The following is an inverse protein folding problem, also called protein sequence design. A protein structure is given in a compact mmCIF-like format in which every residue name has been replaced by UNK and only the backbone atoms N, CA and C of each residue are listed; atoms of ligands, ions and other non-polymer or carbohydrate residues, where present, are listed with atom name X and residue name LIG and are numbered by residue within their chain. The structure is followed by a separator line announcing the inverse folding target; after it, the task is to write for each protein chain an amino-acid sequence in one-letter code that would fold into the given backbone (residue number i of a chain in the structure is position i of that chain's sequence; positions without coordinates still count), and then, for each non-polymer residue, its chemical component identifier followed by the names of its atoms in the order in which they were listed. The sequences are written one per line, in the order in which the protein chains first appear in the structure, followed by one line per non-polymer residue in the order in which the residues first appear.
data_IF_591292726518
#
_entry.id   IF_591292726518
#
_cell.length_a   1.000
_cell.length_b   1.000
_cell.length_c   1.000
_cell.angle_alpha   90.00
_cell.angle_beta   90.00
_cell.angle_gamma   90.00
#
_symmetry.space_group_name_H-M   'P 1'
#
loop_
_entity.id
_entity.type
_entity.pdbx_description
1 polymer ?
#
# COMPACT_ATOMS: atom_id res chain seq x y z
N UNK A 1 -38.07 -8.35 -4.01
CA UNK A 1 -37.25 -7.98 -2.54
C UNK A 1 -36.16 -9.12 -3.04
N UNK A 2 -35.10 -8.25 -3.44
CA UNK A 2 -33.72 -8.71 -4.30
C UNK A 2 -32.79 -9.20 -3.14
N UNK A 3 -31.87 -10.32 -4.12
CA UNK A 3 -31.52 -11.36 -3.48
C UNK A 3 -30.51 -10.32 -2.85
N UNK A 4 -30.00 -10.24 -1.29
CA UNK A 4 -29.19 -9.81 -0.83
C UNK A 4 -28.22 -10.84 -0.41
N UNK A 5 -28.20 -12.21 -0.46
CA UNK A 5 -27.26 -13.24 -0.01
C UNK A 5 -26.15 -13.44 -0.87
N UNK A 6 -26.33 -13.12 -2.67
CA UNK A 6 -25.26 -13.11 -3.60
C UNK A 6 -24.21 -12.54 -2.94
N UNK A 7 -24.48 -11.08 -2.80
CA UNK A 7 -23.08 -10.23 -2.54
C UNK A 7 -22.44 -10.35 -1.57
N UNK A 8 -22.62 -10.73 -0.30
CA UNK A 8 -22.34 -10.69 1.13
C UNK A 8 -21.05 -12.00 0.68
N UNK A 9 -21.18 -12.80 0.18
CA UNK A 9 -20.12 -13.99 -0.34
C UNK A 9 -19.15 -13.15 -1.31
N UNK A 10 -19.17 -12.77 -2.69
CA UNK A 10 -18.34 -11.72 -3.63
C UNK A 10 -17.79 -11.22 -2.89
N UNK A 11 -17.87 -10.22 -1.84
CA UNK A 11 -17.26 -9.29 -1.17
C UNK A 11 -15.85 -9.83 -0.16
N UNK A 12 -16.06 -10.99 0.10
CA UNK A 12 -15.18 -11.60 1.00
C UNK A 12 -13.85 -12.00 -0.47
N UNK A 13 -13.78 -12.67 -1.14
CA UNK A 13 -12.83 -12.51 -2.26
C UNK A 13 -11.91 -11.71 -2.20
N UNK A 14 -12.17 -10.03 -2.30
CA UNK A 14 -11.47 -9.19 -2.43
C UNK A 14 -10.87 -8.63 -1.38
N UNK A 15 -11.36 -9.10 0.24
CA UNK A 15 -10.42 -8.79 1.51
C UNK A 15 -9.33 -9.00 1.34
N UNK A 16 -8.28 -9.97 0.93
CA UNK A 16 -7.09 -10.64 0.46
C UNK A 16 -6.78 -9.88 -0.83
N UNK A 17 -7.50 -9.74 -2.00
CA UNK A 17 -6.62 -9.57 -3.09
C UNK A 17 -6.41 -8.30 -2.86
N UNK A 18 -6.97 -7.29 -2.17
CA UNK A 18 -6.64 -5.75 -2.67
C UNK A 18 -5.19 -5.41 -1.88
N UNK A 19 -5.54 -5.80 -0.48
CA UNK A 19 -3.94 -5.46 0.29
C UNK A 19 -3.35 -6.08 0.02
N UNK A 20 -2.83 -7.61 -0.61
CA UNK A 20 -1.87 -7.92 -1.13
C UNK A 20 -1.39 -7.70 -2.73
N UNK A 21 -2.26 -7.28 -3.68
CA UNK A 21 -2.02 -6.31 -4.55
C UNK A 21 -1.74 -4.83 -4.42
N UNK A 22 -1.80 -3.94 -3.52
CA UNK A 22 -1.44 -2.93 -2.40
C UNK A 22 0.33 -2.83 -2.09
N UNK A 23 0.05 -4.26 -1.41
CA UNK A 23 1.71 -4.38 -1.15
C UNK A 23 2.28 -4.51 -2.26
N UNK A 24 1.97 -5.54 -3.13
CA UNK A 24 3.19 -6.17 -4.32
C UNK A 24 3.39 -5.04 -5.01
N UNK A 25 2.20 -3.61 -5.44
CA UNK A 25 2.75 -2.73 -5.74
C UNK A 25 4.08 -1.95 -5.29
N UNK A 26 3.36 -1.79 -3.88
CA UNK A 26 4.18 -0.72 -3.06
C UNK A 26 5.82 -1.50 -2.83
N UNK A 27 6.19 -2.86 -2.66
CA UNK A 27 7.45 -3.90 -2.94
C UNK A 27 8.16 -3.41 -3.69
N UNK A 28 7.25 -3.73 -5.11
CA UNK A 28 7.90 -3.70 -6.46
C UNK A 28 8.64 -2.13 -6.34
N UNK A 29 7.78 -0.72 -6.41
CA UNK A 29 7.70 0.40 -6.33
C UNK A 29 9.02 0.88 -5.68
N UNK A 30 8.82 0.35 -4.02
CA UNK A 30 10.34 0.47 -3.21
C UNK A 30 11.27 -0.46 -3.77
N UNK A 31 11.21 -1.30 -4.70
CA UNK A 31 12.69 -1.78 -4.78
C UNK A 31 13.26 -1.32 -5.94
N UNK A 32 12.05 -0.67 -6.96
CA UNK A 32 13.02 0.67 -8.28
C UNK A 32 13.16 1.71 -7.63
N UNK A 33 12.25 2.13 -6.67
CA UNK A 33 12.74 3.41 -5.90
C UNK A 33 13.83 3.43 -4.97
N UNK A 34 14.62 2.20 -4.72
CA UNK A 34 15.75 2.07 -4.09
C UNK A 34 16.98 1.91 -4.74
N UNK A 35 16.79 2.09 -6.14
CA UNK A 35 18.15 2.33 -6.68
C UNK A 35 18.74 3.48 -6.92
N UNK A 36 17.69 4.92 -6.77
CA UNK A 36 17.88 6.15 -6.43
C UNK A 36 18.30 6.62 -5.07
N UNK A 37 17.91 5.35 -4.22
CA UNK A 37 18.01 6.29 -2.55
C UNK A 37 19.46 5.94 -1.98
N UNK A 38 20.20 7.19 -1.54
CA UNK A 38 21.43 7.05 -0.83
C UNK A 38 21.64 6.14 0.16
N UNK A 39 20.33 5.92 1.19
CA UNK A 39 20.78 4.63 2.25
C UNK A 39 19.54 3.75 2.05
N UNK A 40 20.05 3.05 1.05
CA UNK A 40 19.25 1.76 0.79
C UNK A 40 18.57 0.99 1.80
N UNK A 41 19.44 0.56 2.80
CA UNK A 41 19.31 -0.61 3.68
C UNK A 41 17.76 0.27 4.72
N UNK A 42 18.16 1.32 5.46
CA UNK A 42 17.05 2.22 6.04
C UNK A 42 15.49 2.48 5.41
N UNK A 43 15.97 2.25 3.76
CA UNK A 43 14.65 2.77 3.24
C UNK A 43 14.04 1.25 2.91
N UNK A 44 14.79 0.30 2.88
CA UNK A 44 14.37 -1.14 3.17
C UNK A 44 13.64 -1.60 3.81
N UNK A 45 14.40 -1.42 5.22
CA UNK A 45 13.82 -1.73 6.37
C UNK A 45 12.39 -0.70 6.52
N UNK A 46 12.63 0.25 6.07
CA UNK A 46 11.22 1.08 6.45
C UNK A 46 9.40 0.54 5.86
N UNK A 47 10.21 0.39 4.49
CA UNK A 47 9.23 -0.80 3.79
C UNK A 47 8.38 -1.53 4.24
N UNK A 48 9.54 -2.44 4.39
CA UNK A 48 9.22 -4.00 5.56
C UNK A 48 8.53 -3.43 7.02
N UNK A 49 8.83 -2.48 7.59
CA UNK A 49 8.54 -2.67 8.83
C UNK A 49 6.43 -1.63 8.52
N UNK A 50 6.42 -0.86 7.81
CA UNK A 50 4.95 -0.38 7.51
C UNK A 50 4.33 -1.59 6.80
N UNK A 51 4.96 -2.82 6.07
CA UNK A 51 3.99 -3.49 5.50
C UNK A 51 3.24 -4.27 6.66
N UNK A 52 4.32 -4.33 7.67
CA UNK A 52 4.45 -5.31 8.82
C UNK A 52 2.83 -5.46 9.40
N UNK A 53 2.69 -4.20 10.16
CA UNK A 53 1.21 -3.90 10.08
C UNK A 53 -0.06 -4.60 9.80
N UNK A 54 -0.19 -4.30 8.52
CA UNK A 54 -1.27 -4.61 7.43
C UNK A 54 -0.95 -6.11 6.83
N UNK A 55 0.10 -6.45 6.75
CA UNK A 55 0.37 -8.48 7.09
C UNK A 55 -0.08 -8.91 8.52
N UNK A 56 0.06 -7.91 9.71
CA UNK A 56 -0.52 -8.83 11.11
C UNK A 56 -1.79 -9.14 10.92
N UNK A 57 -2.41 -7.95 10.52
CA UNK A 57 -4.23 -7.71 10.41
C UNK A 57 -4.61 -8.23 9.30
N UNK A 58 -4.10 -8.66 8.56
CA UNK A 58 -4.45 -9.64 7.35
C UNK A 58 -4.15 -11.29 7.82
N UNK A 59 -3.45 -12.09 8.55
CA UNK A 59 -2.74 -12.97 9.10
C UNK A 59 -3.69 -13.11 10.66
N UNK A 60 -4.17 -12.33 11.05
CA UNK A 60 -5.41 -11.95 12.19
C UNK A 60 -7.01 -12.18 11.59
N UNK A 61 -6.87 -11.71 10.63
CA UNK A 61 -8.14 -11.14 10.20
C UNK A 61 -8.65 -10.26 11.08
N UNK A 62 -8.16 -9.50 11.45
CA UNK A 62 -8.89 -7.77 12.34
C UNK A 62 -8.63 -6.97 11.74
N UNK A 63 -9.92 -6.95 11.23
CA UNK A 63 -10.63 -5.28 10.24
C UNK A 63 -10.25 -4.02 10.68
N UNK A 64 -9.81 -4.14 12.27
CA UNK A 64 -9.18 -2.35 12.80
C UNK A 64 -7.54 -3.05 12.03
N UNK A 65 -7.13 -3.93 12.47
CA UNK A 65 -5.44 -3.94 12.35
C UNK A 65 -5.18 -3.20 10.62
N UNK A 66 -6.48 -4.10 9.63
CA UNK A 66 -6.08 -4.17 8.62
C UNK A 66 -6.43 -2.87 7.36
N UNK A 67 -7.05 -2.49 8.64
CA UNK A 67 -7.39 -1.01 8.41
C UNK A 67 -6.19 0.40 8.45
N UNK A 68 -6.12 0.12 9.71
CA UNK A 68 -4.89 0.86 9.97
C UNK A 68 -3.93 0.53 9.22
N UNK A 69 -3.08 -0.29 9.24
CA UNK A 69 -2.49 -0.76 8.10
C UNK A 69 -2.13 -0.07 6.55
N UNK A 70 -3.18 -0.09 6.26
CA UNK A 70 -3.85 0.51 4.94
C UNK A 70 -3.08 2.19 4.89
N UNK A 71 -4.03 2.42 6.20
CA UNK A 71 -4.14 3.87 5.95
C UNK A 71 -2.55 4.15 6.50
N UNK A 72 -1.97 3.74 6.77
CA UNK A 72 -0.23 3.82 7.35
C UNK A 72 0.02 3.65 6.04
N UNK A 73 0.12 2.60 5.43
CA UNK A 73 0.70 2.75 3.90
C UNK A 73 0.22 3.75 2.83
N UNK A 74 -0.85 4.52 2.87
CA UNK A 74 -1.54 5.27 1.90
C UNK A 74 -0.84 6.67 2.53
N UNK A 75 -0.65 6.66 4.09
CA UNK A 75 -0.10 8.15 4.30
C UNK A 75 1.41 8.21 3.96
N UNK A 76 2.00 7.15 4.18
CA UNK A 76 3.77 7.30 3.90
C UNK A 76 4.20 6.68 2.15
N UNK A 77 3.20 6.49 1.46
CA UNK A 77 3.49 6.47 0.38
C UNK A 77 3.26 7.77 -0.20
N UNK A 78 2.49 8.37 0.14
CA UNK A 78 2.65 9.67 -0.73
C UNK A 78 3.42 11.15 0.46
N UNK A 79 3.83 10.94 1.22
CA UNK A 79 4.15 11.65 2.00
C UNK A 79 5.50 11.25 0.92
N UNK A 80 6.47 10.63 0.88
CA UNK A 80 7.62 10.67 0.11
C UNK A 80 8.07 11.35 -1.21
N UNK A 81 7.12 10.86 -2.39
CA UNK A 81 7.84 11.85 -3.09
C UNK A 81 6.96 13.09 -3.23
N UNK A 82 5.84 13.27 -2.32
CA UNK A 82 5.44 14.50 -1.84
C UNK A 82 6.76 15.83 -1.75
N UNK A 83 7.32 15.28 -0.84
CA UNK A 83 8.69 15.60 0.18
C UNK A 83 9.21 15.89 -1.11
N UNK A 84 9.60 14.67 -2.44
CA UNK A 84 10.94 15.10 -3.27
C UNK A 84 10.54 15.69 -4.92
N UNK A 85 9.28 16.40 -4.75
CA UNK A 85 8.51 16.59 -5.78
C UNK A 85 8.51 18.61 -5.23
N UNK A 86 8.59 18.92 -4.22
CA UNK A 86 8.57 20.41 -3.22
C UNK A 86 10.16 20.94 -2.60
N UNK A 87 11.21 19.60 -3.02
CA UNK A 87 12.54 20.19 -2.62
C UNK A 87 13.20 20.09 -4.06
N UNK A 88 12.37 20.15 -4.93
CA UNK A 88 12.85 20.15 -6.63
C UNK A 88 14.06 19.01 -6.54
N UNK A 89 14.78 17.92 -6.35
CA UNK A 89 14.84 16.76 -6.61
C UNK A 89 14.89 16.31 -7.38
N UNK A 90 13.31 15.85 -7.57
CA UNK A 90 13.07 14.67 -8.92
C UNK A 90 13.88 14.81 -9.83
N UNK A 91 15.16 13.89 -10.00
CA UNK A 91 15.36 13.59 -11.18
C UNK A 91 14.61 12.30 -11.87
N UNK A 92 14.00 12.89 -12.96
CA UNK A 92 13.53 11.88 -13.84
C UNK A 92 14.68 10.68 -14.46
N UNK A 93 14.25 9.30 -13.64
CA UNK A 93 15.15 8.53 -13.42
C UNK A 93 14.48 7.17 -12.89
N UNK A 94 15.36 6.11 -12.67
CA UNK A 94 14.44 4.94 -12.63
C UNK A 94 14.04 5.25 -10.72
N UNK A 95 14.38 5.87 -9.77
CA UNK A 95 14.01 5.90 -8.48
C UNK A 95 12.52 6.80 -8.39
N UNK A 96 12.48 7.51 -9.39
CA UNK A 96 11.15 8.29 -9.56
C UNK A 96 10.48 7.54 -10.35
N UNK A 97 10.47 6.80 -11.46
CA UNK A 97 9.07 5.37 -11.85
C UNK A 97 9.36 4.79 -10.64
N UNK A 98 9.80 4.19 -9.69
CA UNK A 98 9.43 3.60 -8.39
C UNK A 98 8.63 4.36 -7.37
N UNK A 99 8.93 5.01 -6.97
CA UNK A 99 8.19 6.21 -6.45
C UNK A 99 6.68 6.65 -7.21
N UNK A 100 6.70 6.62 -8.04
CA UNK A 100 5.31 6.80 -8.77
C UNK A 100 4.25 5.52 -8.77
N UNK A 101 5.19 4.07 -9.07
CA UNK A 101 4.68 2.78 -8.68
C UNK A 101 4.10 2.50 -7.13
N UNK A 102 4.92 3.22 -6.07
CA UNK A 102 4.74 3.01 -4.66
C UNK A 102 3.33 3.84 -4.67
N UNK A 103 3.06 5.09 -5.18
CA UNK A 103 1.91 5.95 -5.48
C UNK A 103 0.55 5.26 -6.01
N UNK A 104 1.00 4.38 -6.82
CA UNK A 104 -0.15 3.75 -7.40
C UNK A 104 -0.89 2.68 -6.61
N UNK A 105 0.07 2.46 -5.37
CA UNK A 105 -0.39 1.72 -4.77
C UNK A 105 -1.09 1.88 -3.79
N UNK A 106 -1.33 3.31 -3.58
CA UNK A 106 -2.11 4.00 -2.75
C UNK A 106 -3.94 3.57 -3.18
N UNK A 107 -4.11 3.21 -4.63
CA UNK A 107 -5.53 3.01 -4.99
C UNK A 107 -5.68 1.53 -4.22
N UNK A 108 -4.95 0.63 -4.54
CA UNK A 108 -5.20 -0.74 -3.67
C UNK A 108 -4.99 -0.42 -2.03
N UNK A 109 -4.77 -0.06 -1.38
CA UNK A 109 -4.41 0.44 -0.15
C UNK A 109 -5.66 1.15 0.25
N UNK A 110 -6.24 2.17 -0.89
CA UNK A 110 -7.89 2.99 -0.27
C UNK A 110 -8.50 2.12 -0.65
N UNK A 111 -8.85 0.92 -1.49
CA UNK A 111 -9.66 -0.19 -2.06
C UNK A 111 -9.84 -0.82 -0.91
N UNK A 112 -8.95 -1.42 -0.04
CA UNK A 112 -8.59 -2.28 1.12
C UNK A 112 -9.31 -1.73 2.52
N UNK A 113 -8.74 -0.47 2.82
CA UNK A 113 -9.90 0.48 3.59
C UNK A 113 -11.20 0.23 3.05
N UNK A 114 -11.78 0.40 1.83
CA UNK A 114 -13.18 0.43 1.80
C UNK A 114 -13.58 -0.59 1.89
N UNK A 115 -12.77 -2.31 1.52
CA UNK A 115 -13.81 -3.11 1.43
C UNK A 115 -14.06 -3.52 2.84
N UNK A 116 -12.39 -3.60 3.66
CA UNK A 116 -12.62 -3.81 4.71
C UNK A 116 -13.64 -3.34 5.94
N UNK A 117 -14.19 -1.59 5.58
CA UNK A 117 -15.22 -0.78 6.16
C UNK A 117 -16.60 -1.45 5.89
N UNK A 118 -16.47 -2.51 5.01
CA UNK A 118 -18.02 -2.88 4.93
C UNK A 118 -18.22 -4.40 4.88
N UNK A 119 -17.02 -4.89 5.67
CA UNK A 119 -17.10 -6.47 6.20
C UNK A 119 -17.42 -6.09 7.58
#
# INVERSE_FOLDING_TARGET
MADTSSSASDIRKYLRVFPILGLLFYYIGGLIASLGAADLVLFLVQVILLSAVLLLGLGLMRKEIVIAGALILVLFSIGLPAYLLVMGTLSLGAGTLGQGIMVFAVVFHMLTVWVWSKE
#
